data_IF_681344435824
#
_entry.id   IF_681344435824
#
_cell.length_a   1.000
_cell.length_b   1.000
_cell.length_c   1.000
_cell.angle_alpha   90.00
_cell.angle_beta   90.00
_cell.angle_gamma   90.00
#
_symmetry.space_group_name_H-M   'P 1'
#
loop_
_entity.id
_entity.type
_entity.pdbx_description
1 polymer ?
#
# COMPACT_ATOMS: atom_id res chain seq x y z
N UNK A 1 20.19 16.10 3.58
CA UNK A 1 20.45 15.49 2.20
C UNK A 1 19.63 16.26 1.41
N UNK A 2 19.61 16.68 -0.12
CA UNK A 2 18.63 16.90 -0.86
C UNK A 2 17.50 16.41 -1.52
N UNK A 3 15.96 16.33 -1.39
CA UNK A 3 15.10 15.52 -1.65
C UNK A 3 15.30 14.73 -3.05
N UNK A 4 15.88 15.26 -3.66
CA UNK A 4 16.15 14.19 -5.11
C UNK A 4 17.13 13.23 -5.17
N UNK A 5 17.77 13.43 -3.95
CA UNK A 5 18.91 12.26 -4.11
C UNK A 5 18.40 11.02 -3.24
N UNK A 6 17.25 11.29 -2.27
CA UNK A 6 16.45 10.53 -1.53
C UNK A 6 15.37 9.86 -2.23
N UNK A 7 15.25 10.10 -3.44
CA UNK A 7 13.91 10.41 -4.54
C UNK A 7 15.05 9.42 -5.61
N UNK A 8 15.86 9.39 -5.79
CA UNK A 8 16.55 8.88 -6.53
C UNK A 8 17.12 7.66 -5.94
N UNK A 9 17.65 7.57 -4.73
CA UNK A 9 18.29 6.23 -3.97
C UNK A 9 17.40 5.69 -3.86
N UNK A 10 15.75 5.76 -3.28
CA UNK A 10 14.17 4.86 -3.52
C UNK A 10 14.39 4.12 -5.21
N UNK A 11 14.40 5.13 -5.91
CA UNK A 11 13.99 4.76 -7.41
C UNK A 11 15.15 3.47 -7.70
N UNK A 12 16.49 3.63 -7.12
CA UNK A 12 18.13 2.50 -7.22
C UNK A 12 17.73 1.36 -6.21
N UNK A 13 16.56 1.43 -5.37
CA UNK A 13 16.74 0.52 -4.39
C UNK A 13 17.98 0.68 -3.30
N UNK A 14 18.90 1.70 -3.58
CA UNK A 14 19.78 1.98 -2.34
C UNK A 14 19.04 2.51 -1.30
N UNK A 15 20.00 2.43 0.26
CA UNK A 15 19.83 2.96 1.42
C UNK A 15 20.40 4.61 1.13
N UNK A 16 19.24 5.24 1.23
CA UNK A 16 19.88 6.48 0.96
C UNK A 16 20.67 7.26 2.72
N UNK A 17 20.17 6.31 4.24
CA UNK A 17 20.35 6.60 5.16
C UNK A 17 21.67 6.43 5.55
N UNK A 18 22.24 5.58 5.05
CA UNK A 18 23.51 4.63 5.10
C UNK A 18 24.28 5.20 3.97
N UNK A 19 26.27 5.11 4.62
CA UNK A 19 27.09 5.10 3.39
C UNK A 19 28.24 4.41 4.05
N UNK A 20 28.84 3.47 3.22
CA UNK A 20 29.72 2.54 3.32
C UNK A 20 30.87 3.14 3.00
N UNK A 21 31.98 3.92 3.76
CA UNK A 21 33.24 4.57 3.34
C UNK A 21 34.35 3.14 4.15
N UNK A 22 35.54 3.50 3.59
CA UNK A 22 36.90 2.44 4.13
C UNK A 22 37.21 3.45 5.36
N UNK A 23 37.72 2.30 6.27
CA UNK A 23 38.59 3.13 7.42
C UNK A 23 39.65 4.24 7.39
N UNK A 24 40.48 4.30 6.29
CA UNK A 24 41.14 5.38 5.41
C UNK A 24 40.38 6.30 4.65
N UNK A 25 39.12 6.19 4.22
CA UNK A 25 38.47 7.61 4.07
C UNK A 25 37.88 8.29 4.59
N UNK A 26 38.32 7.98 6.09
CA UNK A 26 37.24 8.87 7.39
C UNK A 26 38.18 8.97 8.34
N UNK A 27 37.94 10.52 8.48
CA UNK A 27 38.58 10.95 9.82
C UNK A 27 37.41 10.98 11.24
N UNK A 28 38.50 10.02 12.44
CA UNK A 28 37.61 10.39 13.50
C UNK A 28 37.10 11.69 13.63
N UNK A 29 35.26 12.10 13.80
CA UNK A 29 34.90 13.03 14.24
C UNK A 29 33.78 13.34 15.69
N UNK A 30 33.24 14.03 16.36
CA UNK A 30 32.26 14.49 16.90
C UNK A 30 31.00 14.49 16.55
N UNK A 31 30.22 13.54 16.57
CA UNK A 31 28.88 13.57 16.56
C UNK A 31 28.40 14.56 16.74
N UNK A 32 27.80 15.77 14.65
CA UNK A 32 27.31 16.49 14.78
C UNK A 32 25.69 16.70 15.71
N UNK A 33 24.99 15.69 15.32
CA UNK A 33 23.31 15.17 15.48
C UNK A 33 23.44 13.99 16.64
N UNK A 34 22.21 14.14 17.31
CA UNK A 34 21.85 13.19 18.31
C UNK A 34 21.41 12.13 17.67
N UNK A 35 21.73 10.67 18.06
CA UNK A 35 20.99 9.53 17.16
C UNK A 35 19.28 9.52 17.43
N UNK A 36 18.81 9.93 18.39
CA UNK A 36 17.21 10.28 18.25
C UNK A 36 16.82 11.05 17.65
N UNK A 37 16.90 12.42 17.30
CA UNK A 37 16.49 12.97 16.32
C UNK A 37 17.02 12.68 14.39
N UNK A 38 18.55 12.22 14.89
CA UNK A 38 18.49 11.63 13.16
C UNK A 38 17.09 10.35 12.81
N UNK A 39 17.26 9.44 13.75
CA UNK A 39 15.88 8.69 13.31
C UNK A 39 14.66 9.01 13.08
N UNK A 40 14.34 10.27 13.92
CA UNK A 40 13.01 11.04 13.93
C UNK A 40 12.82 11.18 12.77
N UNK A 41 13.90 12.12 11.69
CA UNK A 41 14.07 12.73 10.68
C UNK A 41 14.00 11.38 9.63
N UNK A 42 14.84 10.09 9.64
CA UNK A 42 14.78 9.04 9.11
C UNK A 42 13.63 8.72 8.76
N UNK A 43 12.69 8.42 9.72
CA UNK A 43 11.12 8.07 9.81
C UNK A 43 10.21 9.04 8.95
N UNK A 44 10.33 10.34 9.39
CA UNK A 44 9.73 11.17 8.72
C UNK A 44 9.69 11.49 6.95
N UNK A 45 11.33 10.66 6.54
CA UNK A 45 11.81 10.81 5.43
C UNK A 45 11.41 9.46 4.51
N UNK A 46 11.29 8.34 5.60
CA UNK A 46 10.62 7.18 4.76
C UNK A 46 9.36 7.01 4.75
N UNK A 47 8.46 7.58 5.86
CA UNK A 47 6.94 7.67 5.83
C UNK A 47 6.86 8.35 4.04
N UNK A 48 7.36 9.45 3.33
CA UNK A 48 7.25 10.60 2.12
C UNK A 48 7.90 10.13 1.28
N UNK A 49 8.74 8.81 1.49
CA UNK A 49 9.26 9.03 0.29
C UNK A 49 9.62 7.04 -0.14
N UNK A 50 9.48 6.31 0.85
CA UNK A 50 9.58 4.74 0.51
C UNK A 50 8.28 4.45 -0.54
N UNK A 51 7.63 4.94 -0.66
CA UNK A 51 6.47 4.09 -1.64
C UNK A 51 6.98 4.63 -3.07
N UNK A 52 8.09 5.30 -3.11
CA UNK A 52 8.72 6.25 -4.35
C UNK A 52 9.26 5.32 -5.30
N UNK A 53 9.62 4.08 -4.42
CA UNK A 53 10.94 3.20 -5.35
C UNK A 53 10.02 2.40 -5.97
N UNK A 54 8.52 2.06 -5.68
CA UNK A 54 7.78 1.19 -6.63
C UNK A 54 6.70 1.60 -7.59
N UNK A 55 7.80 2.52 -8.30
CA UNK A 55 7.29 3.64 -9.43
C UNK A 55 6.17 4.27 -9.22
N UNK A 56 4.94 4.20 -10.36
CA UNK A 56 3.89 4.95 -10.81
C UNK A 56 2.63 4.62 -9.32
N UNK A 57 2.71 3.06 -9.25
CA UNK A 57 2.00 3.31 -8.71
C UNK A 57 2.47 3.07 -7.15
N UNK A 58 3.58 3.42 -6.53
CA UNK A 58 4.26 3.93 -5.17
C UNK A 58 3.51 5.44 -5.20
N UNK A 59 3.83 6.16 -6.03
CA UNK A 59 3.40 7.72 -6.01
C UNK A 59 1.57 7.81 -5.79
N UNK A 60 0.63 7.04 -6.27
CA UNK A 60 -0.53 6.69 -6.21
C UNK A 60 -1.31 6.35 -4.92
N UNK A 61 -0.62 4.82 -3.91
CA UNK A 61 -0.63 4.85 -2.90
C UNK A 61 -0.41 5.63 -1.81
N UNK A 62 0.89 6.72 -2.29
CA UNK A 62 1.27 7.67 -0.97
C UNK A 62 0.69 8.92 -1.09
N UNK A 63 -0.19 9.13 -2.61
CA UNK A 63 -1.29 10.30 -2.06
C UNK A 63 -2.40 10.05 -1.47
N UNK A 64 -3.00 8.44 -1.54
CA UNK A 64 -3.78 7.66 -0.35
C UNK A 64 -3.52 8.13 0.46
N UNK A 65 -2.02 7.89 1.25
CA UNK A 65 -1.27 7.69 2.40
C UNK A 65 -1.88 9.57 2.40
N UNK A 66 -1.81 10.08 1.77
CA UNK A 66 -0.90 11.18 2.42
C UNK A 66 -2.36 12.35 2.58
N UNK A 67 -3.76 11.74 2.70
CA UNK A 67 -5.04 11.89 3.11
C UNK A 67 -4.81 11.94 4.70
N UNK A 68 -4.25 11.13 5.11
CA UNK A 68 -3.95 11.23 6.42
C UNK A 68 -3.28 12.50 7.58
N UNK A 69 -2.68 13.17 6.34
CA UNK A 69 -1.97 14.41 7.33
C UNK A 69 -2.92 15.57 7.43
N UNK A 70 -4.35 15.10 6.22
CA UNK A 70 -5.69 16.34 7.25
C UNK A 70 -6.20 15.82 8.07
N UNK A 71 -6.47 14.65 8.43
CA UNK A 71 -7.05 14.08 9.52
C UNK A 71 -6.22 13.51 10.53
N UNK A 72 -5.44 13.10 11.94
CA UNK A 72 -4.62 13.28 12.58
C UNK A 72 -5.93 12.06 13.48
N UNK A 73 -6.52 11.80 13.19
CA UNK A 73 -7.67 10.44 13.74
C UNK A 73 -7.44 9.81 12.73
N UNK A 74 -7.40 9.57 11.21
CA UNK A 74 -7.72 8.72 10.59
C UNK A 74 -6.17 7.91 10.28
N UNK A 75 -5.58 6.49 10.49
CA UNK A 75 -5.00 5.61 10.41
C UNK A 75 -4.95 4.65 9.29
N UNK A 76 -3.89 4.22 8.26
CA UNK A 76 -3.66 4.12 6.77
C UNK A 76 -4.68 3.30 6.33
N UNK A 77 -5.58 2.39 7.18
CA UNK A 77 -6.53 1.42 6.52
C UNK A 77 -7.96 2.27 6.52
N UNK A 78 -8.29 3.71 7.27
CA UNK A 78 -9.13 4.50 7.01
C UNK A 78 -9.28 5.47 6.33
N UNK A 79 -7.66 5.66 5.67
CA UNK A 79 -7.39 6.79 4.35
C UNK A 79 -8.19 5.74 3.12
N UNK A 80 -7.60 4.26 3.09
CA UNK A 80 -8.31 3.14 2.09
C UNK A 80 -9.25 3.35 1.85
N UNK A 81 -10.08 3.11 2.98
CA UNK A 81 -11.32 2.80 3.09
C UNK A 81 -12.51 4.08 2.51
N UNK A 82 -11.87 5.24 3.27
CA UNK A 82 -12.29 6.38 2.44
C UNK A 82 -12.38 6.64 1.06
N UNK A 83 -10.83 6.23 0.76
CA UNK A 83 -10.49 6.50 -0.48
C UNK A 83 -11.27 5.25 -1.46
N UNK A 84 -11.13 4.10 -1.11
CA UNK A 84 -11.77 3.22 -1.80
C UNK A 84 -13.52 3.27 -2.03
N UNK A 85 -14.26 3.20 -1.21
CA UNK A 85 -15.56 3.82 -0.96
C UNK A 85 -15.87 5.37 -2.03
N UNK A 86 -15.08 6.13 -2.39
CA UNK A 86 -15.54 6.86 -3.36
C UNK A 86 -15.40 7.10 -4.51
N UNK A 87 -14.35 6.21 -5.04
CA UNK A 87 -13.67 5.70 -5.95
C UNK A 87 -14.14 4.36 -6.57
N UNK A 88 -14.33 3.13 -5.96
CA UNK A 88 -14.67 1.91 -6.52
C UNK A 88 -15.85 2.41 -7.03
N UNK A 89 -16.38 1.74 -8.33
CA UNK A 89 -17.84 1.42 -8.87
C UNK A 89 -18.44 -0.01 -8.65
N UNK A 90 -19.60 0.29 -7.92
CA UNK A 90 -19.94 -1.04 -7.67
C UNK A 90 -20.90 -1.42 -8.39
N UNK A 91 -21.74 -2.85 -8.70
CA UNK A 91 -21.36 -3.99 -9.12
C UNK A 91 -19.93 -3.96 -9.67
N UNK A 92 -19.01 -4.53 -9.87
CA UNK A 92 -18.12 -5.03 -10.41
C UNK A 92 -16.87 -6.67 -10.40
N UNK A 93 -16.64 -6.92 -11.76
CA UNK A 93 -16.20 -8.05 -11.89
C UNK A 93 -14.77 -8.15 -11.70
N UNK A 94 -14.56 -9.64 -10.72
CA UNK A 94 -12.98 -9.83 -10.22
C UNK A 94 -13.29 -11.47 -10.65
N UNK A 95 -11.65 -11.48 -10.19
CA UNK A 95 -11.05 -13.29 -10.15
C UNK A 95 -10.46 -13.11 -8.70
N UNK A 96 -10.27 -14.12 -7.92
CA UNK A 96 -9.70 -14.33 -7.10
C UNK A 96 -7.85 -14.55 -7.34
N UNK A 97 -6.93 -14.28 -7.19
CA UNK A 97 -5.96 -14.02 -7.08
C UNK A 97 -5.54 -14.91 -6.59
N UNK A 98 -5.56 -15.00 -5.10
CA UNK A 98 -4.63 -15.55 -4.45
C UNK A 98 -5.00 -17.29 -4.00
N UNK A 99 -3.86 -17.80 -3.62
CA UNK A 99 -4.22 -19.64 -2.84
C UNK A 99 -5.43 -19.17 -1.60
N UNK A 100 -6.54 -20.00 -1.82
CA UNK A 100 -7.31 -20.32 -0.31
C UNK A 100 -7.13 -21.26 -0.13
N UNK A 101 -6.39 -21.86 1.25
CA UNK A 101 -6.66 -22.74 1.84
C UNK A 101 -7.75 -23.48 2.63
N UNK A 102 -8.72 -22.38 2.83
CA UNK A 102 -10.13 -22.68 3.28
C UNK A 102 -11.31 -22.04 2.53
N UNK A 103 -12.68 -22.98 2.66
CA UNK A 103 -13.38 -21.83 1.80
C UNK A 103 -14.36 -22.47 0.90
N UNK A 104 -15.19 -22.14 0.02
CA UNK A 104 -15.62 -22.88 -1.36
C UNK A 104 -14.97 -22.10 -2.48
N UNK A 105 -14.39 -21.13 -2.33
CA UNK A 105 -13.96 -20.01 -3.89
C UNK A 105 -12.55 -20.45 -3.90
N UNK A 106 -11.86 -20.75 -4.84
CA UNK A 106 -10.26 -20.61 -5.23
C UNK A 106 -9.99 -19.93 -6.43
N UNK A 107 -8.57 -19.99 -6.54
CA UNK A 107 -7.85 -19.02 -7.23
C UNK A 107 -8.11 -19.25 -8.89
N UNK A 108 -8.53 -18.27 -9.45
CA UNK A 108 -9.13 -18.22 -10.72
C UNK A 108 -10.92 -18.54 -10.71
N UNK A 109 -11.20 -18.39 -9.88
CA UNK A 109 -13.04 -18.09 -9.73
C UNK A 109 -13.14 -16.76 -9.70
N UNK A 110 -14.33 -16.27 -11.04
CA UNK A 110 -15.33 -15.54 -10.95
C UNK A 110 -16.32 -14.69 -10.26
N UNK A 111 -16.06 -13.72 -9.46
CA UNK A 111 -16.93 -13.49 -8.45
C UNK A 111 -17.39 -12.12 -8.53
N UNK A 112 -18.15 -11.40 -8.45
CA UNK A 112 -18.78 -9.88 -8.56
C UNK A 112 -18.55 -9.17 -7.10
N UNK A 113 -17.81 -8.52 -7.31
CA UNK A 113 -18.14 -7.27 -5.69
C UNK A 113 -18.68 -6.68 -5.76
N UNK A 114 -19.50 -6.42 -4.81
CA UNK A 114 -21.37 -5.35 -4.47
C UNK A 114 -20.93 -4.47 -3.89
N UNK A 115 -19.84 -3.94 -2.47
CA UNK A 115 -19.30 -3.12 -2.04
C UNK A 115 -18.40 -3.71 -0.80
N UNK A 116 -17.78 -2.70 0.01
CA UNK A 116 -16.97 -2.93 0.89
C UNK A 116 -17.78 -3.30 1.92
N UNK A 117 -17.61 -4.34 3.11
CA UNK A 117 -18.32 -4.81 4.55
C UNK A 117 -17.78 -3.66 5.24
N UNK A 118 -18.37 -4.30 6.57
CA UNK A 118 -18.59 -3.32 7.41
C UNK A 118 -17.29 -3.98 8.79
N UNK A 119 -16.87 -4.54 7.92
CA UNK A 119 -15.48 -5.27 9.15
C UNK A 119 -14.09 -4.81 8.28
N UNK A 120 -12.93 -4.11 8.50
CA UNK A 120 -11.35 -4.41 8.71
C UNK A 120 -11.22 -5.53 9.62
N UNK A 121 -9.83 -6.03 8.75
CA UNK A 121 -9.31 -7.18 9.89
C UNK A 121 -7.68 -6.73 9.91
N UNK A 122 -7.10 -6.67 10.77
CA UNK A 122 -5.71 -5.69 10.83
C UNK A 122 -4.78 -7.33 9.39
N UNK A 123 -5.43 -8.39 9.78
CA UNK A 123 -4.96 -9.90 8.95
C UNK A 123 -5.23 -9.76 7.78
N UNK A 124 -6.46 -9.65 7.92
CA UNK A 124 -6.84 -9.64 6.13
C UNK A 124 -6.96 -8.47 5.49
N UNK A 125 -7.04 -7.40 6.12
CA UNK A 125 -7.04 -5.98 5.33
C UNK A 125 -9.35 -5.45 5.01
N UNK A 126 -9.32 -4.66 4.24
CA UNK A 126 -10.24 -4.48 3.90
C UNK A 126 -11.13 -5.53 3.04
N UNK A 127 -12.50 -5.71 4.35
CA UNK A 127 -13.31 -6.98 3.16
C UNK A 127 -14.44 -6.35 2.72
N UNK A 128 -14.38 -7.05 1.76
CA UNK A 128 -15.49 -6.98 0.54
C UNK A 128 -16.32 -7.80 0.36
N UNK A 129 -17.79 -7.15 0.10
CA UNK A 129 -19.04 -8.20 -0.35
C UNK A 129 -18.82 -8.89 -1.63
N UNK A 130 -18.63 -10.43 -1.59
CA UNK A 130 -18.59 -10.70 -3.03
C UNK A 130 -20.51 -11.41 -3.02
N UNK A 131 -20.24 -11.48 -4.44
CA UNK A 131 -21.78 -12.56 -4.71
C UNK A 131 -21.13 -13.54 -6.07
N UNK A 132 -21.48 -14.58 -5.92
CA UNK A 132 -21.20 -15.57 -6.61
C UNK A 132 -22.50 -16.21 -6.94
N UNK A 133 -23.28 -16.41 -8.38
CA UNK A 133 -24.52 -16.51 -8.19
C UNK A 133 -25.51 -16.47 -7.54
N UNK A 134 -26.53 -17.41 -6.44
CA UNK A 134 -27.31 -16.34 -5.69
C UNK A 134 -26.24 -16.56 -3.97
N UNK A 135 -25.55 -17.10 -3.82
CA UNK A 135 -24.63 -17.26 -2.38
C UNK A 135 -23.64 -15.58 -2.66
N UNK A 136 -23.87 -15.08 -0.98
CA UNK A 136 -22.65 -14.13 -1.00
C UNK A 136 -22.18 -14.25 0.42
N UNK A 137 -20.27 -13.39 0.13
CA UNK A 137 -19.73 -14.07 1.03
C UNK A 137 -18.65 -12.59 0.88
N UNK A 138 -18.02 -12.71 1.99
CA UNK A 138 -17.36 -11.85 2.55
C UNK A 138 -16.29 -12.04 2.06
N UNK A 139 -14.85 -11.59 1.79
CA UNK A 139 -13.53 -11.88 1.11
C UNK A 139 -12.42 -10.53 1.40
N UNK A 140 -11.09 -10.81 1.21
CA UNK A 140 -10.17 -10.21 1.35
C UNK A 140 -10.19 -8.85 0.36
N UNK A 141 -9.95 -7.81 0.11
CA UNK A 141 -10.03 -7.20 -1.36
C UNK A 141 -8.67 -7.12 -1.90
N UNK A 142 -7.30 -7.58 -1.50
CA UNK A 142 -6.17 -7.51 -1.89
C UNK A 142 -6.10 -8.72 -2.46
N UNK A 143 -6.96 -10.21 -2.03
CA UNK A 143 -6.54 -11.14 -2.70
C UNK A 143 -7.34 -11.39 -4.32
N UNK A 144 -8.44 -10.23 -4.17
CA UNK A 144 -8.76 -9.80 -5.65
C UNK A 144 -7.89 -9.24 -7.08
N UNK A 145 -8.31 -9.61 -8.05
CA UNK A 145 -7.81 -8.80 -9.45
C UNK A 145 -9.11 -8.33 -10.13
N UNK A 146 -9.16 -6.89 -10.02
CA UNK A 146 -10.76 -6.79 -11.21
C UNK A 146 -10.16 -7.44 -12.98
N UNK A 147 -11.76 -8.15 -13.53
CA UNK A 147 -11.62 -8.63 -14.44
C UNK A 147 -11.34 -7.32 -15.84
N UNK A 148 -11.71 -6.35 -15.63
CA UNK A 148 -11.58 -5.20 -16.34
C UNK A 148 -10.86 -4.30 -16.64
N UNK A 149 -9.65 -4.52 -17.17
CA UNK A 149 -8.28 -3.80 -17.23
C UNK A 149 -8.31 -2.21 -17.97
N UNK A 150 -9.64 -1.86 -17.98
CA UNK A 150 -10.00 -0.64 -18.71
C UNK A 150 -10.29 0.10 -17.84
N UNK A 151 -10.89 -0.62 -16.48
CA UNK A 151 -11.39 0.09 -15.58
C UNK A 151 -10.86 0.84 -14.67
N UNK A 152 -11.33 1.59 -13.88
CA UNK A 152 -10.19 2.66 -12.88
C UNK A 152 -10.41 1.51 -11.97
N UNK A 153 -11.36 0.72 -11.57
CA UNK A 153 -11.67 -0.33 -10.27
C UNK A 153 -10.16 -1.20 -10.21
N UNK A 154 -9.87 -1.60 -11.75
CA UNK A 154 -8.59 -2.49 -12.21
C UNK A 154 -7.25 -1.93 -11.07
N UNK A 155 -6.93 -0.53 -11.24
CA UNK A 155 -6.05 0.46 -10.98
C UNK A 155 -6.15 0.15 -9.13
N UNK A 156 -7.29 0.47 -9.17
CA UNK A 156 -7.87 0.77 -7.47
C UNK A 156 -7.59 0.03 -6.88
N UNK A 157 -8.02 -1.19 -7.24
CA UNK A 157 -7.61 -2.69 -6.38
C UNK A 157 -5.94 -3.11 -6.57
N UNK A 158 -5.43 -3.17 -7.49
CA UNK A 158 -4.16 -3.39 -7.86
C UNK A 158 -3.28 -2.59 -7.01
N UNK A 159 -3.88 -0.99 -6.84
CA UNK A 159 -2.70 -0.32 -5.52
C UNK A 159 -2.80 -0.31 -4.07
N UNK A 160 -4.12 -0.90 -4.08
CA UNK A 160 -4.26 -1.70 -2.00
C UNK A 160 -3.51 -2.95 -2.25
N UNK A 161 -3.97 -3.86 -3.46
CA UNK A 161 -3.23 -5.10 -3.02
C UNK A 161 -1.61 -4.98 -2.46
N UNK A 162 -0.63 -4.35 -3.85
CA UNK A 162 0.84 -3.62 -3.19
C UNK A 162 0.85 -3.17 -2.34
N UNK A 163 0.01 -1.97 -2.04
CA UNK A 163 0.32 -1.52 -0.26
C UNK A 163 0.31 -2.67 0.40
N UNK A 164 -0.85 -3.32 0.62
CA UNK A 164 -1.08 -4.12 1.48
C UNK A 164 0.10 -5.52 1.88
N UNK A 165 0.84 -5.70 0.33
CA UNK A 165 1.87 -6.82 0.50
C UNK A 165 3.34 -5.89 0.82
N UNK A 166 3.61 -4.82 0.89
CA UNK A 166 4.40 -4.23 1.17
C UNK A 166 4.45 -3.44 2.54
N UNK A 167 3.27 -3.25 2.92
CA UNK A 167 3.48 -2.39 4.55
C UNK A 167 4.20 -3.35 5.97
#
# INVERSE_FOLDING_TARGET
MPIAMIEQCEEQGLDWAEMGLGADEVEPAKPRDNQRDVDQIKEQLSSKHGWVSLGEEGKRIQKVLAAMDADEDLDEFGAWEEHLEKNLRFPFEAVIAEFQERGPLRSGDKVVVTGIGDVTDEMYGIIVDLKVGKRKYAFPLCDLEATDKKSANCQLVKDYAIWFANR
#
